data_IF_418230321226
#
_entry.id   IF_418230321226
#
_cell.length_a   1.000
_cell.length_b   1.000
_cell.length_c   1.000
_cell.angle_alpha   90.00
_cell.angle_beta   90.00
_cell.angle_gamma   90.00
#
_symmetry.space_group_name_H-M   'P 1'
#
loop_
_entity.id
_entity.type
_entity.pdbx_description
1 polymer ?
#
# COMPACT_ATOMS: atom_id res chain seq x y z
N UNK A 1 11.30 -11.57 6.12
CA UNK A 1 10.44 -10.31 6.05
C UNK A 1 9.42 -10.32 5.38
N UNK A 2 8.84 -11.37 4.80
CA UNK A 2 7.47 -11.66 4.03
C UNK A 2 6.50 -11.68 5.03
N UNK A 3 6.68 -12.67 6.19
CA UNK A 3 5.51 -12.93 7.00
C UNK A 3 5.04 -11.66 8.02
N UNK A 4 6.27 -10.75 8.30
CA UNK A 4 6.43 -9.52 8.84
C UNK A 4 5.72 -8.52 8.51
N UNK A 5 5.60 -7.76 7.06
CA UNK A 5 4.81 -7.07 6.25
C UNK A 5 3.76 -7.28 6.25
N UNK A 6 2.86 -8.39 5.89
CA UNK A 6 1.80 -9.25 5.91
C UNK A 6 1.11 -9.06 7.42
N UNK A 7 1.55 -8.77 8.42
CA UNK A 7 0.91 -8.77 10.07
C UNK A 7 1.39 -7.58 10.08
N UNK A 8 1.70 -6.99 9.83
CA UNK A 8 1.70 -5.43 10.42
C UNK A 8 0.59 -4.51 9.25
N UNK A 9 1.12 -5.14 7.88
CA UNK A 9 -0.51 -4.41 7.46
C UNK A 9 -1.72 -4.69 7.79
N UNK A 10 -2.08 -5.99 8.11
CA UNK A 10 -3.02 -6.59 9.03
C UNK A 10 -3.22 -5.50 10.40
N UNK A 11 -2.29 -5.49 11.15
CA UNK A 11 -2.85 -4.69 12.21
C UNK A 11 -2.97 -3.64 11.94
N UNK A 12 -2.10 -2.45 11.16
CA UNK A 12 -2.33 -1.16 10.63
C UNK A 12 -3.89 -1.05 9.88
N UNK A 13 -4.32 -1.71 9.35
CA UNK A 13 -5.98 -2.07 8.52
C UNK A 13 -6.59 -2.30 9.49
N UNK A 14 -6.50 -2.88 10.43
CA UNK A 14 -7.85 -2.82 11.81
C UNK A 14 -7.76 -1.89 12.76
N UNK A 15 -6.26 -0.96 13.14
CA UNK A 15 -6.49 -0.02 13.60
C UNK A 15 -6.77 1.30 13.05
N UNK A 16 -6.72 0.84 11.99
CA UNK A 16 -7.42 2.07 10.85
C UNK A 16 -8.95 2.01 10.89
N UNK A 17 -9.43 1.23 10.67
CA UNK A 17 -10.64 0.69 10.97
C UNK A 17 -11.65 1.02 12.17
N UNK A 18 -10.61 0.55 13.47
CA UNK A 18 -11.18 1.00 14.19
C UNK A 18 -11.49 2.76 14.65
N UNK A 19 -10.04 3.24 14.05
CA UNK A 19 -10.46 4.87 14.43
C UNK A 19 -11.24 5.23 13.56
N UNK A 20 -11.79 4.72 12.27
CA UNK A 20 -12.50 5.00 11.09
C UNK A 20 -13.79 4.95 11.74
N UNK A 21 -14.53 4.36 12.70
CA UNK A 21 -15.66 4.23 13.28
C UNK A 21 -16.08 4.95 14.25
N UNK A 22 -14.76 5.09 14.77
CA UNK A 22 -14.86 6.14 15.98
C UNK A 22 -15.37 7.38 15.30
N UNK A 23 -14.30 7.82 14.80
CA UNK A 23 -14.17 9.37 13.65
C UNK A 23 -15.87 9.25 13.06
N UNK A 24 -16.32 8.05 12.21
CA UNK A 24 -17.49 8.27 11.36
C UNK A 24 -18.82 8.74 12.86
N UNK A 25 -18.45 7.75 14.24
CA UNK A 25 -19.84 7.97 14.93
C UNK A 25 -19.86 9.29 15.15
N UNK A 26 -18.60 10.31 15.83
CA UNK A 26 -18.48 11.55 15.83
C UNK A 26 -18.88 12.20 14.84
N UNK A 27 -18.40 12.51 13.53
CA UNK A 27 -18.95 13.40 12.69
C UNK A 27 -20.51 13.13 12.18
N UNK A 28 -21.08 11.86 11.92
CA UNK A 28 -22.85 11.66 12.25
C UNK A 28 -23.23 12.72 13.14
N UNK A 29 -22.89 13.19 14.05
CA UNK A 29 -23.59 13.99 14.76
C UNK A 29 -23.80 15.62 14.17
N UNK A 30 -22.83 16.15 12.92
CA UNK A 30 -22.68 16.80 12.84
C UNK A 30 -22.94 17.36 11.18
N UNK A 31 -23.63 16.06 10.78
CA UNK A 31 -24.73 15.94 9.67
C UNK A 31 -23.66 14.49 8.49
N UNK A 32 -24.54 14.22 7.84
CA UNK A 32 -23.64 12.90 6.72
C UNK A 32 -23.28 13.46 6.07
N UNK A 33 -22.31 14.71 5.39
CA UNK A 33 -22.19 15.14 4.46
C UNK A 33 -20.59 15.09 4.67
N UNK A 34 -20.22 15.36 6.04
CA UNK A 34 -18.90 15.91 6.43
C UNK A 34 -18.30 14.31 6.22
N UNK A 35 -18.62 13.30 6.73
CA UNK A 35 -18.11 11.75 6.84
C UNK A 35 -17.58 11.57 5.51
N UNK A 36 -18.73 11.73 4.30
CA UNK A 36 -18.87 11.37 3.24
C UNK A 36 -17.88 12.12 2.38
N UNK A 37 -17.16 13.42 2.34
CA UNK A 37 -16.77 14.31 1.96
C UNK A 37 -15.19 13.30 2.01
N UNK A 38 -14.94 13.32 3.53
CA UNK A 38 -13.70 13.06 4.52
C UNK A 38 -13.28 11.63 3.73
N UNK A 39 -14.12 10.80 3.60
CA UNK A 39 -13.88 9.38 3.11
C UNK A 39 -13.56 9.21 1.49
N UNK A 40 -14.41 10.39 0.65
CA UNK A 40 -13.91 10.26 -0.48
C UNK A 40 -12.91 10.59 -0.82
N UNK A 41 -12.35 12.05 -0.25
CA UNK A 41 -10.95 12.78 -0.47
C UNK A 41 -9.73 11.96 0.23
N UNK A 42 -10.25 11.02 1.18
CA UNK A 42 -9.22 9.91 1.60
C UNK A 42 -9.32 8.71 0.61
N UNK A 43 -10.82 8.50 0.18
CA UNK A 43 -10.03 7.04 -1.18
C UNK A 43 -9.17 7.48 -2.22
N UNK A 44 -9.40 8.84 -2.59
CA UNK A 44 -9.06 10.14 -4.20
C UNK A 44 -7.63 9.44 -3.67
N UNK A 45 -6.81 10.24 -2.47
CA UNK A 45 -5.91 10.06 -1.86
C UNK A 45 -5.11 8.84 -2.23
N UNK A 46 -5.36 8.20 -2.13
CA UNK A 46 -4.82 6.30 -1.69
C UNK A 46 -4.70 5.71 -3.48
N UNK A 47 -5.95 6.50 -4.15
CA UNK A 47 -5.75 5.91 -5.57
C UNK A 47 -4.52 6.80 -6.16
N UNK A 48 -4.54 7.78 -5.47
CA UNK A 48 -3.27 8.25 -6.40
C UNK A 48 -2.02 8.22 -6.35
N UNK A 49 -1.98 7.77 -4.39
CA UNK A 49 -0.89 7.38 -3.88
C UNK A 49 -0.70 5.60 -4.81
N UNK A 50 -1.57 4.78 -4.44
CA UNK A 50 -1.28 3.25 -5.47
C UNK A 50 -0.78 3.61 -6.73
N UNK A 51 -1.56 4.40 -7.54
CA UNK A 51 -1.29 4.59 -8.70
C UNK A 51 0.37 5.29 -9.27
N UNK A 52 0.83 6.22 -8.12
CA UNK A 52 2.48 6.94 -8.23
C UNK A 52 3.54 6.30 -7.60
N UNK A 53 3.26 5.46 -6.44
CA UNK A 53 4.28 4.89 -5.30
C UNK A 53 3.71 3.30 -5.60
N UNK A 54 2.95 2.72 -6.13
CA UNK A 54 3.06 1.26 -5.92
C UNK A 54 3.55 0.85 -7.17
N UNK A 55 4.89 0.07 -7.64
CA UNK A 55 4.65 -0.64 -8.96
C UNK A 55 3.88 -1.88 -9.41
N UNK A 56 3.60 -1.87 -10.54
CA UNK A 56 2.84 -2.29 -11.25
C UNK A 56 3.22 -4.83 -10.75
N UNK A 57 2.37 -5.07 -10.08
CA UNK A 57 3.04 -6.68 -9.38
C UNK A 57 2.14 -7.46 -10.19
N UNK A 58 1.66 -7.05 -11.13
CA UNK A 58 1.05 -8.20 -11.80
C UNK A 58 1.75 -8.83 -12.92
N UNK A 59 1.98 -9.89 -13.22
CA UNK A 59 2.98 -11.26 -13.74
C UNK A 59 4.56 -10.92 -13.39
N UNK A 60 4.56 -10.61 -12.14
CA UNK A 60 6.07 -10.71 -12.06
C UNK A 60 6.06 -11.80 -10.62
N UNK A 61 7.19 -12.33 -10.42
CA UNK A 61 7.53 -13.44 -9.20
C UNK A 61 8.08 -12.74 -7.80
N UNK A 62 7.51 -13.17 -7.12
CA UNK A 62 7.87 -12.72 -5.85
C UNK A 62 9.25 -11.85 -5.82
N UNK A 63 10.48 -12.72 -6.06
CA UNK A 63 11.70 -12.34 -6.00
C UNK A 63 11.98 -11.21 -6.73
N UNK A 64 11.53 -10.82 -8.25
CA UNK A 64 11.47 -9.64 -8.79
C UNK A 64 10.67 -8.96 -7.96
N UNK A 65 9.80 -8.88 -7.79
CA UNK A 65 9.00 -8.17 -6.28
C UNK A 65 9.89 -8.03 -5.74
N UNK A 66 10.90 -8.43 -4.61
CA UNK A 66 11.88 -8.04 -3.80
C UNK A 66 12.99 -7.34 -4.36
N UNK A 67 13.45 -7.49 -5.78
CA UNK A 67 14.53 -6.63 -6.36
C UNK A 67 14.03 -5.79 -6.41
N UNK A 68 12.79 -5.12 -7.21
CA UNK A 68 12.12 -3.84 -7.27
C UNK A 68 12.38 -2.94 -6.48
N UNK A 69 11.92 -3.23 -5.42
CA UNK A 69 11.66 -3.19 -3.99
C UNK A 69 13.04 -2.43 -2.97
N UNK A 70 13.93 -3.43 -3.56
CA UNK A 70 15.25 -3.11 -2.69
C UNK A 70 16.18 -2.59 -3.48
N UNK A 71 15.52 -1.83 -4.56
CA UNK A 71 16.55 -0.79 -5.70
C UNK A 71 17.53 -1.61 -6.55
N UNK A 72 17.66 -3.09 -6.33
CA UNK A 72 18.65 -3.62 -6.86
C UNK A 72 18.20 -3.91 -8.68
N UNK A 73 18.96 -3.05 -9.35
CA UNK A 73 18.73 -3.82 -10.80
C UNK A 73 19.22 -5.12 -11.14
N UNK A 74 18.83 -5.94 -11.79
CA UNK A 74 19.16 -7.26 -12.13
C UNK A 74 20.63 -7.12 -12.40
N UNK A 75 21.39 -7.58 -11.79
CA UNK A 75 22.88 -7.45 -11.94
C UNK A 75 22.72 -9.25 -12.96
N UNK A 76 22.60 -8.15 -14.87
CA UNK A 76 23.52 -9.41 -15.77
C UNK A 76 24.92 -9.90 -15.63
N UNK A 77 24.47 -11.11 -14.70
CA UNK A 77 25.23 -12.27 -14.60
C UNK A 77 25.14 -13.09 -15.32
N UNK A 78 25.33 -13.01 -16.62
CA UNK A 78 25.64 -13.51 -18.08
C UNK A 78 27.54 -12.66 -18.92
N UNK A 79 27.61 -11.78 -18.23
CA UNK A 79 28.91 -10.80 -18.94
C UNK A 79 30.43 -11.55 -18.50
N UNK A 80 30.24 -12.53 -17.59
CA UNK A 80 31.42 -12.88 -16.93
C UNK A 80 31.87 -14.69 -17.04
N UNK A 81 31.23 -15.15 -18.04
CA UNK A 81 31.44 -16.79 -18.54
C UNK A 81 32.39 -16.18 -19.65
N UNK A 82 32.92 -15.58 -20.33
CA UNK A 82 33.79 -15.44 -21.35
C UNK A 82 34.88 -14.87 -21.15
N UNK A 83 35.95 -14.87 -20.56
CA UNK A 83 37.49 -14.57 -20.48
C UNK A 83 37.83 -15.56 -19.49
#
# INVERSE_FOLDING_TARGET
>A
MKAIGMTVADVMFVIGGIISIQFYQILHKYGMHIPFYLFTSCAFAVVLYSAVCIPETKGKSLEEIQLMLKGEKPQDEKQNRIC
#
